data_IF_678859769538
#
_entry.id   IF_678859769538
#
_cell.length_a   1.000
_cell.length_b   1.000
_cell.length_c   1.000
_cell.angle_alpha   90.00
_cell.angle_beta   90.00
_cell.angle_gamma   90.00
#
_symmetry.space_group_name_H-M   'P 1'
#
loop_
_entity.id
_entity.type
_entity.pdbx_description
1 polymer ?
#
# COMPACT_ATOMS: atom_id res chain seq x y z
N UNK A 1 82.06 -18.04 22.44
CA UNK A 1 80.31 -18.67 21.82
C UNK A 1 79.25 -17.64 22.03
N UNK A 2 79.43 -17.22 20.35
CA UNK A 2 78.66 -15.56 20.13
C UNK A 2 77.96 -15.68 19.57
N UNK A 3 75.96 -15.07 20.08
CA UNK A 3 74.65 -15.76 19.49
C UNK A 3 74.66 -13.90 18.93
N UNK A 4 74.64 -14.07 17.42
CA UNK A 4 74.49 -12.77 16.55
C UNK A 4 72.67 -12.58 17.37
N UNK A 5 72.18 -11.61 17.32
CA UNK A 5 70.66 -11.33 17.62
C UNK A 5 70.51 -10.74 15.91
N UNK A 6 69.76 -10.92 15.31
CA UNK A 6 68.72 -10.54 14.05
C UNK A 6 67.76 -9.91 14.31
N UNK A 7 67.76 -8.50 13.42
CA UNK A 7 66.68 -7.54 14.10
C UNK A 7 65.49 -8.10 13.48
N UNK A 8 64.18 -7.98 14.17
CA UNK A 8 62.70 -7.98 13.25
C UNK A 8 62.59 -7.09 12.87
N UNK A 9 61.91 -7.26 11.25
CA UNK A 9 61.52 -6.29 10.67
C UNK A 9 60.03 -6.42 11.17
N UNK A 10 59.80 -5.24 11.72
CA UNK A 10 58.64 -4.60 11.45
C UNK A 10 57.39 -4.29 10.70
N UNK A 11 56.97 -4.99 9.72
CA UNK A 11 56.15 -4.83 8.72
C UNK A 11 54.92 -4.40 8.95
N UNK A 12 54.56 -3.02 8.95
CA UNK A 12 53.63 -2.16 9.23
C UNK A 12 52.62 -2.53 8.36
N UNK A 13 51.59 -3.08 8.44
CA UNK A 13 50.25 -3.70 7.83
C UNK A 13 49.31 -2.15 7.90
N UNK A 14 49.75 -1.56 7.28
CA UNK A 14 48.30 -0.32 7.07
C UNK A 14 47.49 -0.61 6.37
N UNK A 15 46.30 -1.30 7.34
CA UNK A 15 45.09 -1.63 7.10
C UNK A 15 44.36 -0.28 6.30
N UNK A 16 44.50 -0.47 5.24
CA UNK A 16 43.71 0.27 3.99
C UNK A 16 42.04 -0.52 4.12
N UNK A 17 41.61 0.55 5.67
CA UNK A 17 40.05 1.06 5.70
C UNK A 17 39.76 1.70 4.52
N UNK A 18 38.91 0.70 3.47
CA UNK A 18 38.23 1.03 2.51
C UNK A 18 36.91 1.54 2.99
N UNK A 19 36.64 2.50 3.28
CA UNK A 19 35.36 3.01 3.63
C UNK A 19 34.86 2.57 2.28
N UNK A 20 34.35 1.25 2.37
CA UNK A 20 33.05 1.21 1.47
C UNK A 20 31.76 2.46 1.70
N UNK A 21 31.91 3.16 0.77
CA UNK A 21 30.41 3.89 0.66
C UNK A 21 29.32 2.95 0.87
N UNK A 22 28.76 2.70 1.84
CA UNK A 22 27.51 2.39 2.40
C UNK A 22 26.94 3.01 0.67
N UNK A 23 26.70 2.76 -0.47
CA UNK A 23 25.36 2.99 -1.04
C UNK A 23 24.11 3.20 -0.43
N UNK A 24 24.11 3.99 0.13
CA UNK A 24 22.39 4.38 0.61
C UNK A 24 22.05 4.15 -0.34
N UNK A 25 21.69 2.67 -0.40
CA UNK A 25 20.21 2.01 -1.90
C UNK A 25 19.22 2.92 -1.68
N UNK A 26 18.67 3.23 -2.75
CA UNK A 26 17.61 4.56 -3.00
C UNK A 26 16.50 3.84 -1.77
N UNK A 27 15.76 5.57 -1.40
CA UNK A 27 14.50 4.95 -1.25
C UNK A 27 13.17 3.88 -1.51
N UNK A 28 13.72 3.26 -2.54
CA UNK A 28 13.42 2.08 -2.86
C UNK A 28 12.85 0.82 -2.12
N UNK A 29 13.35 0.73 -1.11
CA UNK A 29 13.39 -0.33 -0.09
C UNK A 29 12.48 0.08 1.27
N UNK A 30 12.14 1.15 0.89
CA UNK A 30 11.75 2.02 2.68
C UNK A 30 10.29 1.32 2.24
N UNK A 31 9.75 0.82 3.47
CA UNK A 31 8.33 0.59 3.07
C UNK A 31 7.12 1.99 2.96
N UNK A 32 5.97 1.53 2.22
CA UNK A 32 5.22 2.61 2.07
C UNK A 32 4.30 2.80 3.35
N UNK A 33 3.92 3.22 3.77
CA UNK A 33 2.74 3.37 5.28
C UNK A 33 1.34 3.56 4.93
N UNK A 34 0.93 3.14 4.66
CA UNK A 34 -0.70 3.27 4.26
C UNK A 34 -1.97 2.87 5.70
N UNK A 35 -2.76 4.00 6.17
CA UNK A 35 -3.22 3.76 7.35
C UNK A 35 -4.61 3.67 6.84
N UNK A 36 -5.64 2.78 7.08
CA UNK A 36 -6.93 2.86 6.53
C UNK A 36 -7.87 2.61 7.56
N UNK A 37 -8.90 3.73 7.51
CA UNK A 37 -10.06 3.39 8.75
C UNK A 37 -11.22 3.56 8.08
N UNK A 38 -12.35 2.04 8.48
CA UNK A 38 -13.34 1.44 8.03
C UNK A 38 -14.03 1.84 9.13
N UNK A 39 -16.13 1.89 9.25
CA UNK A 39 -17.12 1.89 9.41
C UNK A 39 -17.82 0.66 9.77
N UNK A 40 -19.03 0.72 10.26
CA UNK A 40 -19.90 -0.61 9.73
C UNK A 40 -19.37 -1.96 9.55
N UNK A 41 -18.41 -2.05 10.39
CA UNK A 41 -17.74 -3.42 10.43
C UNK A 41 -18.48 -4.25 10.69
N UNK A 42 -18.98 -5.29 10.96
CA UNK A 42 -20.12 -6.51 11.10
C UNK A 42 -19.03 -8.04 10.69
N UNK A 43 -19.60 -8.31 11.85
CA UNK A 43 -19.56 -10.27 11.66
C UNK A 43 -20.56 -10.81 11.21
N UNK A 44 -20.47 -11.85 10.14
CA UNK A 44 -21.70 -12.18 9.39
C UNK A 44 -21.43 -13.94 9.96
N UNK A 45 -22.25 -14.48 10.57
CA UNK A 45 -22.12 -15.71 11.08
C UNK A 45 -23.31 -16.69 10.12
N UNK A 46 -22.78 -17.79 10.23
CA UNK A 46 -24.06 -18.99 9.19
C UNK A 46 -25.03 -19.32 11.06
N UNK A 47 -25.78 -19.50 10.61
CA UNK A 47 -27.07 -20.16 11.71
C UNK A 47 -26.67 -21.20 11.82
N UNK A 48 -25.74 -22.28 11.20
CA UNK A 48 -25.27 -23.41 11.51
C UNK A 48 -23.93 -23.59 12.76
N UNK A 49 -23.99 -22.57 13.33
CA UNK A 49 -22.72 -22.39 14.14
C UNK A 49 -24.08 -22.73 15.36
N UNK A 50 -24.43 -23.33 15.96
CA UNK A 50 -24.80 -24.00 17.09
C UNK A 50 -24.28 -23.91 18.75
N UNK A 51 -23.70 -23.31 19.27
CA UNK A 51 -22.19 -23.24 20.18
C UNK A 51 -23.17 -24.42 21.42
N UNK A 52 -24.27 -24.79 21.40
CA UNK A 52 -25.02 -25.83 22.06
C UNK A 52 -25.16 -26.85 21.61
N UNK A 53 -24.55 -26.82 19.76
CA UNK A 53 -24.15 -28.57 19.62
C UNK A 53 -22.55 -28.80 20.02
N UNK A 54 -22.11 -27.91 19.95
CA UNK A 54 -20.65 -27.90 20.45
C UNK A 54 -20.76 -29.12 21.77
N UNK A 55 -21.32 -28.27 22.44
CA UNK A 55 -21.35 -28.64 24.34
C UNK A 55 -21.97 -30.22 24.53
N UNK A 56 -22.70 -30.59 23.33
CA UNK A 56 -23.62 -31.85 23.92
C UNK A 56 -22.84 -33.25 23.09
N UNK A 57 -21.60 -32.88 22.00
CA UNK A 57 -20.35 -33.42 21.58
C UNK A 57 -19.84 -34.19 22.83
N UNK A 58 -20.11 -35.61 23.00
CA UNK A 58 -19.40 -36.13 24.45
C UNK A 58 -17.78 -36.58 24.00
N UNK A 59 -17.31 -36.43 22.98
CA UNK A 59 -15.93 -36.91 22.19
C UNK A 59 -14.88 -35.81 21.88
N UNK A 60 -13.83 -36.27 22.52
CA UNK A 60 -12.72 -35.98 21.52
C UNK A 60 -12.39 -35.58 20.51
N UNK A 61 -13.01 -36.16 19.42
CA UNK A 61 -13.39 -35.60 18.56
C UNK A 61 -14.91 -34.83 17.94
N UNK A 62 -14.81 -33.84 18.15
CA UNK A 62 -15.94 -32.81 17.84
C UNK A 62 -16.43 -33.13 16.32
N UNK A 63 -17.64 -33.52 15.83
CA UNK A 63 -18.44 -33.72 14.99
C UNK A 63 -17.52 -32.74 13.62
N UNK A 64 -17.02 -32.53 12.48
CA UNK A 64 -16.90 -32.04 11.45
C UNK A 64 -17.46 -30.82 11.01
N UNK A 65 -18.58 -31.13 11.26
CA UNK A 65 -19.72 -30.11 11.43
C UNK A 65 -20.05 -28.93 12.80
N UNK A 66 -19.32 -29.37 13.93
CA UNK A 66 -19.37 -28.74 14.69
C UNK A 66 -17.68 -27.93 15.03
N UNK A 67 -16.83 -28.68 14.42
CA UNK A 67 -15.40 -28.17 14.17
C UNK A 67 -14.81 -27.26 13.35
N UNK A 68 -15.63 -26.63 12.78
CA UNK A 68 -15.40 -25.50 11.35
C UNK A 68 -16.54 -24.39 11.49
N UNK A 69 -15.95 -23.24 11.53
CA UNK A 69 -16.76 -21.97 11.53
C UNK A 69 -16.42 -21.42 10.16
N UNK A 70 -17.68 -20.70 9.50
CA UNK A 70 -16.74 -20.16 8.28
C UNK A 70 -17.47 -18.35 9.05
N UNK A 71 -17.14 -17.59 8.60
CA UNK A 71 -17.79 -16.02 9.40
C UNK A 71 -16.94 -15.16 8.13
N UNK A 72 -17.58 -14.25 7.49
CA UNK A 72 -17.13 -12.91 6.88
C UNK A 72 -17.43 -11.98 7.66
N UNK A 73 -16.56 -11.17 7.50
CA UNK A 73 -16.46 -9.74 8.04
C UNK A 73 -16.92 -8.95 6.52
N UNK A 74 -17.16 -7.67 6.88
CA UNK A 74 -17.38 -6.76 6.13
C UNK A 74 -17.72 -5.24 6.52
N UNK A 75 -16.89 -4.14 6.15
CA UNK A 75 -17.08 -2.51 6.61
C UNK A 75 -17.02 -2.22 5.71
N UNK A 76 -16.85 -0.19 5.68
CA UNK A 76 -16.82 0.43 4.47
C UNK A 76 -15.95 0.81 4.88
N UNK A 77 -14.54 1.27 3.84
CA UNK A 77 -13.73 2.18 4.15
C UNK A 77 -13.83 3.36 3.95
N UNK A 78 -13.71 4.68 4.67
CA UNK A 78 -13.79 5.91 4.83
C UNK A 78 -12.92 6.48 4.82
N UNK A 79 -11.36 6.18 5.06
CA UNK A 79 -10.16 7.46 4.87
C UNK A 79 -8.88 6.35 4.36
N UNK A 80 -8.39 7.13 3.68
CA UNK A 80 -6.92 6.39 3.84
C UNK A 80 -5.49 7.25 3.98
N UNK A 81 -5.32 7.32 5.08
CA UNK A 81 -4.12 8.43 5.65
C UNK A 81 -4.73 9.83 6.04
N UNK A 82 -6.07 9.49 6.43
CA UNK A 82 -6.62 10.71 6.65
C UNK A 82 -7.38 11.17 5.82
N UNK A 83 -7.05 11.03 4.13
CA UNK A 83 -7.98 11.44 3.23
C UNK A 83 -9.17 10.24 2.59
N UNK A 84 -10.06 11.29 2.77
CA UNK A 84 -11.61 10.44 2.36
C UNK A 84 -11.58 9.96 1.18
N UNK A 85 -12.53 8.82 1.07
CA UNK A 85 -12.04 7.74 0.36
C UNK A 85 -13.90 6.98 0.72
N UNK A 86 -13.85 6.11 -0.49
CA UNK A 86 -14.89 4.82 -0.22
C UNK A 86 -14.11 3.61 -0.82
N UNK A 87 -14.75 2.61 -0.47
CA UNK A 87 -14.70 1.57 -0.42
C UNK A 87 -15.14 -0.09 0.38
N UNK A 88 -15.06 -0.94 0.07
CA UNK A 88 -15.27 -2.23 0.72
C UNK A 88 -14.11 -2.90 1.53
N UNK A 89 -13.62 -3.25 2.97
CA UNK A 89 -13.16 -4.61 3.28
C UNK A 89 -13.78 -5.48 3.61
N UNK A 90 -13.06 -6.95 3.17
CA UNK A 90 -14.03 -7.78 3.61
C UNK A 90 -13.48 -9.18 4.10
N UNK A 91 -13.65 -9.92 4.43
CA UNK A 91 -12.74 -10.92 4.89
C UNK A 91 -13.39 -12.42 5.25
N UNK A 92 -14.10 -13.12 4.15
CA UNK A 92 -14.22 -14.68 4.65
C UNK A 92 -13.23 -15.31 5.76
N UNK A 93 -13.26 -16.03 6.69
CA UNK A 93 -12.63 -16.30 7.62
C UNK A 93 -12.84 -17.90 7.35
N UNK A 94 -12.36 -19.28 7.59
CA UNK A 94 -12.24 -20.33 8.30
C UNK A 94 -11.60 -20.81 9.29
N UNK A 95 -12.23 -20.88 10.26
CA UNK A 95 -11.77 -20.96 11.35
C UNK A 95 -12.11 -23.09 12.49
N UNK A 96 -11.39 -23.38 12.75
CA UNK A 96 -11.22 -24.44 13.63
C UNK A 96 -11.27 -23.57 15.23
N UNK A 97 -12.88 -23.67 16.00
CA UNK A 97 -12.90 -22.80 16.77
C UNK A 97 -12.33 -24.10 18.00
N UNK A 98 -12.74 -23.33 19.09
CA UNK A 98 -12.23 -23.45 20.04
C UNK A 98 -12.23 -25.44 20.78
N UNK A 99 -11.20 -25.73 21.19
CA UNK A 99 -11.78 -26.83 22.25
C UNK A 99 -11.74 -26.08 23.52
N UNK A 100 -13.07 -26.37 24.25
CA UNK A 100 -13.19 -25.95 25.32
C UNK A 100 -12.57 -26.06 26.50
N UNK A 101 -12.06 -27.80 26.48
CA UNK A 101 -10.75 -28.02 27.25
C UNK A 101 -9.70 -28.65 26.82
N UNK A 102 -8.74 -27.60 26.66
CA UNK A 102 -7.48 -28.31 26.28
C UNK A 102 -6.90 -28.76 27.47
N UNK A 103 -6.74 -30.71 26.77
CA UNK A 103 -6.04 -31.35 28.08
C UNK A 103 -4.48 -31.16 27.82
N UNK A 104 -3.99 -31.02 28.97
CA UNK A 104 -1.97 -30.59 29.12
C UNK A 104 -1.78 -32.18 27.99
N UNK A 105 -0.46 -31.87 27.22
CA UNK A 105 0.10 -32.89 26.60
C UNK A 105 -0.74 -33.70 25.35
N UNK A 106 -1.91 -33.25 25.42
CA UNK A 106 -2.49 -33.30 23.38
C UNK A 106 -1.71 -32.84 22.35
N UNK A 107 -1.92 -33.26 21.32
CA UNK A 107 -1.40 -32.61 20.03
C UNK A 107 -1.50 -31.31 19.81
N UNK A 108 -1.48 -30.98 19.10
CA UNK A 108 -1.36 -29.42 18.94
C UNK A 108 -2.53 -28.90 18.00
N UNK A 109 -3.03 -30.00 17.37
CA UNK A 109 -4.55 -29.69 16.94
C UNK A 109 -5.94 -29.49 18.24
N UNK A 110 -5.58 -29.63 19.52
CA UNK A 110 -6.01 -29.09 20.73
C UNK A 110 -5.88 -27.87 20.94
N UNK A 111 -4.80 -27.64 20.17
CA UNK A 111 -4.73 -25.71 20.40
C UNK A 111 -6.16 -24.83 20.18
N UNK A 112 -6.27 -23.97 20.98
CA UNK A 112 -7.49 -22.91 21.32
C UNK A 112 -8.22 -22.75 19.99
N UNK A 113 -7.38 -22.18 18.81
CA UNK A 113 -7.87 -21.88 17.81
C UNK A 113 -7.06 -22.33 16.65
N UNK A 114 -6.87 -22.61 15.37
CA UNK A 114 -6.12 -22.10 14.34
C UNK A 114 -7.61 -22.07 13.21
N UNK A 115 -6.91 -21.06 11.51
CA UNK A 115 -7.96 -20.72 10.80
C UNK A 115 -7.40 -20.21 9.77
N UNK A 116 -8.20 -19.75 8.44
CA UNK A 116 -7.57 -18.77 7.56
C UNK A 116 -8.05 -17.64 7.47
N UNK A 117 -7.53 -16.50 7.31
CA UNK A 117 -8.53 -15.15 7.39
C UNK A 117 -7.75 -14.75 5.85
N UNK A 118 -8.60 -14.18 4.64
CA UNK A 118 -8.01 -13.82 3.66
C UNK A 118 -9.01 -11.76 3.60
N UNK A 119 -8.11 -11.31 3.74
CA UNK A 119 -8.84 -9.68 3.68
C UNK A 119 -8.75 -9.28 2.33
N UNK A 120 -9.67 -8.79 1.29
CA UNK A 120 -9.85 -7.93 0.60
C UNK A 120 -9.79 -6.24 0.96
N UNK A 121 -9.27 -5.65 0.45
CA UNK A 121 -9.58 -4.00 0.62
C UNK A 121 -9.49 -3.04 -0.49
N UNK A 122 -10.79 -3.38 -1.11
CA UNK A 122 -11.45 -2.57 -2.49
C UNK A 122 -11.45 -0.87 -2.14
N UNK A 123 -10.24 0.14 -2.80
CA UNK A 123 -10.55 1.37 -2.14
C UNK A 123 -10.65 2.00 -3.20
N UNK A 124 -11.79 2.93 -3.27
CA UNK A 124 -12.63 3.97 -4.41
C UNK A 124 -12.19 5.12 -4.19
N UNK A 125 -12.13 6.29 -4.76
CA UNK A 125 -12.26 7.37 -5.08
C UNK A 125 -13.50 8.08 -4.06
N UNK A 126 -13.38 9.38 -3.53
CA UNK A 126 -14.74 9.67 -3.02
C UNK A 126 -15.99 9.89 -3.80
N UNK A 127 -16.29 10.06 -5.21
CA UNK A 127 -16.80 9.94 -5.79
C UNK A 127 -17.09 8.30 -6.65
N UNK A 128 -16.33 7.47 -6.31
CA UNK A 128 -16.79 6.42 -6.92
C UNK A 128 -15.57 5.58 -7.53
N UNK A 129 -14.89 6.05 -7.97
CA UNK A 129 -14.11 5.91 -9.30
C UNK A 129 -12.81 4.40 -8.29
N UNK A 130 -12.66 3.26 -9.06
CA UNK A 130 -11.84 2.81 -8.96
C UNK A 130 -9.58 3.19 -8.98
N UNK A 131 -9.72 2.87 -7.12
CA UNK A 131 -8.04 2.86 -7.40
C UNK A 131 -7.56 1.85 -7.63
N UNK A 132 -7.71 0.71 -6.46
CA UNK A 132 -6.91 -0.35 -6.18
C UNK A 132 -7.28 -1.15 -5.24
N UNK A 133 -6.89 -1.98 -5.23
CA UNK A 133 -7.33 -3.40 -4.02
C UNK A 133 -6.12 -3.88 -3.92
N UNK A 134 -6.56 -4.33 -2.37
CA UNK A 134 -5.14 -5.25 -1.26
C UNK A 134 -5.67 -6.37 -1.29
N UNK A 135 -4.69 -6.91 -1.29
CA UNK A 135 -5.04 -8.75 -0.63
C UNK A 135 -4.21 -9.08 0.19
N UNK A 136 -4.81 -9.64 1.26
CA UNK A 136 -3.91 -9.62 2.64
C UNK A 136 -4.41 -11.47 3.08
N UNK A 137 -3.57 -12.53 3.35
CA UNK A 137 -3.71 -13.93 3.89
C UNK A 137 -2.90 -13.64 5.26
N UNK A 138 -3.55 -14.55 6.32
CA UNK A 138 -3.21 -14.52 7.64
C UNK A 138 -3.67 -15.72 8.17
N UNK A 139 -2.97 -15.95 9.79
CA UNK A 139 -3.52 -16.61 10.59
C UNK A 139 -4.88 -15.96 10.95
N UNK A 140 -6.36 -16.92 11.36
CA UNK A 140 -7.47 -16.53 12.44
C UNK A 140 -6.95 -16.49 13.62
N UNK A 141 -6.05 -16.47 14.22
CA UNK A 141 -5.62 -16.69 15.63
C UNK A 141 -4.45 -17.51 15.84
N UNK A 142 -3.66 -17.09 16.90
CA UNK A 142 -3.58 -15.77 17.45
C UNK A 142 -2.02 -15.20 16.90
N UNK A 143 -1.81 -14.13 16.05
CA UNK A 143 -1.19 -13.63 15.17
C UNK A 143 -1.26 -12.42 15.05
N UNK A 144 -0.53 -10.98 15.18
CA UNK A 144 -0.93 -9.52 15.13
C UNK A 144 -0.78 -9.56 13.67
N UNK A 145 -0.65 -9.92 12.56
CA UNK A 145 0.35 -9.55 11.23
C UNK A 145 -0.63 -10.96 10.32
N UNK A 146 -1.13 -9.88 9.39
CA UNK A 146 -1.33 -10.94 8.10
C UNK A 146 0.04 -10.60 6.92
N UNK A 147 0.22 -11.10 6.06
CA UNK A 147 0.73 -11.25 5.04
C UNK A 147 0.45 -10.51 3.73
N UNK A 148 0.78 -9.09 3.12
CA UNK A 148 -0.02 -8.42 1.72
C UNK A 148 0.43 -9.57 0.93
N UNK A 149 -0.46 -10.55 0.00
CA UNK A 149 -0.20 -11.16 -1.06
C UNK A 149 -0.44 -10.79 -2.43
N UNK A 150 -0.51 -9.69 -2.77
CA UNK A 150 -1.20 -8.95 -3.73
C UNK A 150 -1.58 -7.88 -3.24
N UNK A 151 -1.86 -7.13 -4.80
CA UNK A 151 -3.07 -5.92 -5.30
C UNK A 151 -3.47 -5.79 -6.83
N UNK A 152 -4.32 -4.86 -6.92
CA UNK A 152 -4.01 -4.72 -8.23
C UNK A 152 -4.79 -3.04 -8.18
N UNK A 153 -4.81 -2.60 -9.66
CA UNK A 153 -4.96 -1.11 -9.97
C UNK A 153 -3.78 -0.19 -9.49
N UNK A 154 -3.76 0.96 -8.55
CA UNK A 154 -2.77 1.49 -8.38
C UNK A 154 -1.97 0.76 -6.98
N UNK A 155 -2.55 -0.65 -6.83
CA UNK A 155 -1.58 -1.54 -5.48
C UNK A 155 -1.05 -2.58 -6.55
N UNK A 156 -1.04 -2.62 -7.52
CA UNK A 156 -0.70 -3.93 -8.85
C UNK A 156 0.74 -4.69 -8.02
N UNK A 157 0.82 -6.05 -7.47
CA UNK A 157 1.91 -6.44 -7.26
C UNK A 157 2.71 -5.83 -6.09
N UNK A 158 1.89 -5.06 -5.02
CA UNK A 158 2.47 -5.17 -3.74
C UNK A 158 2.44 -6.20 -2.76
N UNK A 159 3.66 -6.26 -2.50
CA UNK A 159 3.65 -7.28 -0.93
C UNK A 159 3.91 -6.57 0.23
N UNK A 160 3.67 -7.06 1.21
CA UNK A 160 3.84 -6.42 2.25
C UNK A 160 3.82 -7.32 3.81
N UNK A 161 3.18 -6.15 4.67
CA UNK A 161 2.67 -6.44 6.12
C UNK A 161 1.40 -5.70 6.44
N UNK A 162 0.63 -6.36 6.66
CA UNK A 162 -0.76 -5.72 7.37
C UNK A 162 -0.83 -5.93 8.75
N UNK A 163 -0.66 -4.86 9.66
CA UNK A 163 -0.61 -4.98 11.11
C UNK A 163 -2.13 -5.32 11.70
N UNK A 164 -2.24 -4.93 13.08
CA UNK A 164 -3.18 -5.66 13.61
C UNK A 164 -4.76 -4.58 13.20
N UNK A 165 -5.54 -5.14 13.52
CA UNK A 165 -6.74 -4.38 13.21
C UNK A 165 -7.32 -4.29 14.91
N UNK A 166 -7.54 -2.92 14.67
CA UNK A 166 -8.05 -2.00 15.46
C UNK A 166 -9.28 -1.64 15.93
N UNK A 167 -9.96 -2.46 16.87
CA UNK A 167 -11.55 -1.93 16.58
C UNK A 167 -11.70 -1.25 17.73
N UNK A 168 -12.12 0.43 17.45
CA UNK A 168 -12.17 1.34 18.40
C UNK A 168 -13.75 1.24 18.87
N UNK A 169 -14.82 0.60 18.06
CA UNK A 169 -15.66 0.16 18.64
C UNK A 169 -15.88 -1.30 17.84
N UNK A 170 -16.52 -2.26 18.96
CA UNK A 170 -16.73 -3.47 18.16
C UNK A 170 -17.30 -3.97 17.13
N UNK A 171 -17.44 -5.62 16.14
CA UNK A 171 -17.95 -5.51 14.97
C UNK A 171 -19.15 -6.05 15.71
N UNK A 172 -20.65 -5.33 14.59
CA UNK A 172 -21.74 -5.89 15.27
C UNK A 172 -22.13 -7.05 14.86
N UNK A 173 -22.29 -8.41 15.45
CA UNK A 173 -22.80 -9.78 14.82
C UNK A 173 -24.25 -9.80 14.29
N UNK A 174 -23.84 -10.13 13.04
CA UNK A 174 -25.17 -10.69 12.28
C UNK A 174 -25.37 -12.40 11.85
N UNK A 175 -26.83 -12.56 11.48
CA UNK A 175 -26.82 -13.31 10.55
C UNK A 175 -26.47 -13.69 9.21
N UNK A 176 -25.97 -14.55 8.56
CA UNK A 176 -25.37 -14.60 6.82
C UNK A 176 -27.16 -14.74 6.33
N UNK A 177 -28.30 -14.47 6.97
CA UNK A 177 -29.20 -14.43 5.96
C UNK A 177 -29.71 -13.03 6.05
N UNK A 178 -29.14 -12.01 6.96
CA UNK A 178 -29.26 -10.59 6.70
C UNK A 178 -28.57 -10.05 5.55
N UNK A 179 -29.44 -9.13 4.73
CA UNK A 179 -29.16 -8.06 3.81
C UNK A 179 -27.82 -7.57 4.11
N UNK A 180 -26.52 -7.43 3.38
CA UNK A 180 -25.24 -6.89 4.27
C UNK A 180 -25.23 -4.78 3.97
N UNK A 181 -26.12 -4.87 3.43
CA UNK A 181 -26.61 -3.27 3.51
C UNK A 181 -26.92 -2.83 4.66
N UNK A 182 -27.75 -3.82 5.36
CA UNK A 182 -28.32 -3.41 7.22
C UNK A 182 -27.53 -3.10 7.65
N UNK A 183 -25.70 -3.24 7.58
CA UNK A 183 -25.04 -2.41 8.40
C UNK A 183 -24.46 -1.27 8.36
N UNK A 184 -25.08 -0.02 7.35
CA UNK A 184 -25.02 1.07 6.87
C UNK A 184 -26.49 1.35 7.87
N UNK A 185 -27.68 1.14 7.87
CA UNK A 185 -28.37 1.58 8.76
C UNK A 185 -28.57 1.39 10.30
N UNK A 186 -28.21 -0.09 10.39
CA UNK A 186 -27.80 -0.35 11.92
C UNK A 186 -26.57 -0.22 12.59
N UNK A 187 -25.62 0.02 11.83
CA UNK A 187 -24.38 0.18 12.09
C UNK A 187 -23.54 -0.70 12.48
N UNK A 188 -21.98 -0.58 12.84
CA UNK A 188 -20.94 -1.52 13.20
C UNK A 188 -19.80 -1.29 13.75
N UNK A 189 -18.94 -2.38 13.56
CA UNK A 189 -17.79 -1.47 14.30
C UNK A 189 -16.95 0.01 13.36
N UNK A 190 -15.89 0.27 13.89
CA UNK A 190 -15.14 1.27 14.00
C UNK A 190 -13.78 0.58 13.80
N UNK A 191 -12.90 0.48 12.66
CA UNK A 191 -11.54 -0.20 12.46
C UNK A 191 -10.44 0.66 12.09
N UNK A 192 -9.48 0.57 12.61
CA UNK A 192 -8.21 0.90 12.40
C UNK A 192 -7.54 0.73 11.46
N UNK A 193 -6.73 0.22 10.60
CA UNK A 193 -5.22 -0.90 10.52
C UNK A 193 -4.27 0.00 9.83
N UNK A 194 -2.83 -0.11 9.36
CA UNK A 194 -1.71 -0.03 9.35
C UNK A 194 -0.94 -1.04 8.44
N UNK A 195 -0.90 -1.03 6.89
CA UNK A 195 -0.30 -1.25 5.85
C UNK A 195 1.72 -0.86 5.74
N UNK A 196 2.27 -1.87 5.73
CA UNK A 196 3.57 -1.70 5.61
C UNK A 196 3.87 -2.21 4.14
N UNK A 197 3.84 -1.53 3.14
CA UNK A 197 3.94 -1.97 1.73
C UNK A 197 5.03 -2.02 0.98
N UNK A 198 5.98 -3.24 0.43
CA UNK A 198 6.88 -2.81 -0.71
C UNK A 198 6.60 -3.03 -1.82
N UNK A 199 6.04 -1.66 -2.54
CA UNK A 199 5.54 -1.78 -4.25
C UNK A 199 6.99 -2.16 -5.12
N UNK A 200 6.47 -3.03 -5.78
CA UNK A 200 7.19 -3.77 -7.21
C UNK A 200 7.97 -2.72 -7.77
N UNK A 201 6.75 -1.39 -8.65
CA UNK A 201 7.17 -0.61 -8.60
C UNK A 201 6.37 0.69 -8.46
N UNK A 202 6.95 1.89 -8.27
CA UNK A 202 6.60 3.14 -7.97
C UNK A 202 6.13 4.05 -9.05
N UNK A 203 5.21 4.99 -9.10
CA UNK A 203 5.67 6.15 -9.70
C UNK A 203 6.85 7.15 -10.06
N UNK A 204 7.30 7.15 -11.41
CA UNK A 204 8.32 7.27 -11.82
C UNK A 204 8.69 8.54 -12.59
N UNK A 205 9.05 9.86 -12.50
CA UNK A 205 9.41 10.47 -13.31
C UNK A 205 10.64 10.09 -14.73
N UNK A 206 9.99 9.86 -16.03
CA UNK A 206 10.48 9.60 -17.20
C UNK A 206 12.06 10.10 -17.30
N UNK A 207 12.93 9.26 -17.19
CA UNK A 207 14.10 10.44 -17.26
C UNK A 207 14.58 10.43 -19.18
N UNK A 208 14.86 11.43 -19.99
CA UNK A 208 15.59 11.92 -20.91
C UNK A 208 17.22 12.26 -21.23
N UNK A 209 17.95 12.47 -21.77
CA UNK A 209 19.43 12.14 -21.99
C UNK A 209 19.58 13.96 -21.78
N UNK A 210 18.32 15.16 -21.52
CA UNK A 210 18.61 16.00 -21.03
C UNK A 210 18.37 16.44 -19.06
N UNK A 211 17.79 15.15 -18.77
CA UNK A 211 17.42 15.10 -17.49
C UNK A 211 15.57 14.57 -17.61
N UNK A 212 15.20 15.01 -16.13
CA UNK A 212 13.83 14.33 -16.00
C UNK A 212 12.43 15.03 -17.19
N UNK A 213 11.67 14.59 -17.90
CA UNK A 213 10.92 14.86 -18.81
C UNK A 213 9.83 15.94 -17.86
N UNK A 214 10.65 16.75 -17.39
CA UNK A 214 9.69 17.94 -17.08
C UNK A 214 10.03 19.32 -17.93
N UNK A 215 8.87 19.86 -18.22
CA UNK A 215 9.57 20.82 -19.87
C UNK A 215 8.25 22.03 -19.00
N UNK A 216 8.44 23.07 -20.08
CA UNK A 216 7.84 24.53 -19.79
C UNK A 216 6.57 24.58 -20.48
N UNK A 217 6.02 25.42 -20.55
CA UNK A 217 4.46 25.28 -21.41
C UNK A 217 4.92 25.76 -23.02
N UNK A 218 6.58 26.08 -23.48
CA UNK A 218 6.62 26.16 -24.78
C UNK A 218 7.51 24.63 -25.15
N UNK A 219 7.39 23.43 -24.28
CA UNK A 219 7.67 21.82 -24.71
C UNK A 219 9.55 22.06 -24.27
N UNK A 220 10.17 23.00 -24.02
CA UNK A 220 11.61 23.15 -23.44
C UNK A 220 11.88 21.97 -22.38
N UNK A 221 12.27 21.27 -22.16
CA UNK A 221 12.90 20.56 -21.11
C UNK A 221 13.49 21.66 -19.85
N UNK A 222 12.87 21.76 -18.63
CA UNK A 222 13.80 22.06 -17.25
C UNK A 222 15.23 21.59 -17.84
N UNK A 223 16.11 23.20 -17.23
CA UNK A 223 17.56 22.36 -17.29
C UNK A 223 18.46 23.82 -16.59
N UNK A 224 19.27 23.31 -16.44
CA UNK A 224 19.94 24.68 -16.03
C UNK A 224 20.15 25.61 -16.48
N UNK A 225 19.78 25.64 -17.90
CA UNK A 225 20.27 27.05 -18.84
C UNK A 225 18.49 27.44 -18.76
N UNK A 226 17.81 26.77 -18.89
CA UNK A 226 15.76 26.84 -18.97
C UNK A 226 15.75 26.57 -16.99
N UNK A 227 16.03 27.32 -15.95
CA UNK A 227 15.81 27.06 -14.63
C UNK A 227 13.99 27.29 -14.37
N UNK A 228 13.08 26.57 -13.81
CA UNK A 228 11.85 26.77 -12.95
C UNK A 228 11.92 27.98 -12.40
N UNK A 229 10.83 29.08 -12.52
CA UNK A 229 10.57 30.03 -12.20
C UNK A 229 9.19 29.67 -10.61
N UNK A 230 9.00 30.22 -9.70
CA UNK A 230 7.87 29.91 -9.05
C UNK A 230 6.28 30.82 -9.34
N UNK A 231 5.31 29.84 -9.42
CA UNK A 231 4.08 29.95 -10.36
C UNK A 231 3.95 29.68 -11.01
N UNK A 232 5.27 29.30 -11.82
CA UNK A 232 5.14 28.57 -13.12
C UNK A 232 3.96 27.33 -13.44
N UNK A 233 3.78 27.40 -14.37
CA UNK A 233 2.76 26.13 -14.52
C UNK A 233 3.77 24.55 -15.49
N UNK A 234 3.92 23.69 -14.89
CA UNK A 234 4.99 23.11 -16.07
C UNK A 234 3.97 21.80 -16.07
N UNK A 235 4.81 20.78 -17.43
CA UNK A 235 4.04 19.30 -17.81
C UNK A 235 5.01 18.69 -17.31
N UNK A 236 4.89 17.14 -16.49
CA UNK A 236 5.91 16.35 -16.04
C UNK A 236 5.16 15.25 -17.04
N UNK A 237 6.30 14.18 -17.27
CA UNK A 237 5.43 13.02 -18.15
C UNK A 237 6.21 11.63 -16.86
N UNK A 238 5.17 10.80 -16.60
CA UNK A 238 5.91 9.65 -15.43
C UNK A 238 5.00 8.51 -16.35
N UNK A 239 5.68 7.41 -15.23
CA UNK A 239 4.63 6.32 -15.65
C UNK A 239 4.52 5.82 -13.92
N UNK A 240 3.25 4.76 -13.60
CA UNK A 240 2.95 4.10 -12.63
C UNK A 240 1.75 5.06 -12.03
N UNK A 241 1.09 5.84 -12.70
CA UNK A 241 -0.01 6.42 -11.69
C UNK A 241 -1.08 5.86 -11.83
N UNK A 242 -1.58 4.86 -12.04
CA UNK A 242 -2.29 4.03 -11.72
C UNK A 242 -3.70 4.07 -12.45
N UNK A 243 -5.14 2.98 -12.30
CA UNK A 243 -5.60 3.38 -12.85
C UNK A 243 -6.68 4.48 -13.47
N UNK A 244 -7.27 4.77 -14.83
CA UNK A 244 -7.77 6.27 -15.32
C UNK A 244 -9.52 5.68 -15.48
N UNK A 245 -9.88 6.89 -15.52
CA UNK A 245 -11.70 6.96 -16.10
C UNK A 245 -11.70 8.12 -17.45
N UNK A 246 -11.89 7.19 -18.27
CA UNK A 246 -12.31 5.88 -18.63
C UNK A 246 -11.12 4.61 -18.42
N UNK A 247 -11.13 3.51 -18.01
CA UNK A 247 -10.63 2.94 -18.16
C UNK A 247 -10.03 1.93 -19.49
N UNK A 248 -8.63 2.02 -18.79
CA UNK A 248 -7.43 1.42 -20.55
C UNK A 248 -6.98 -0.10 -19.67
N UNK A 249 -7.41 -1.02 -20.55
CA UNK A 249 -6.69 -2.19 -19.87
C UNK A 249 -4.88 -2.14 -19.79
N UNK A 250 -4.39 -2.95 -19.12
CA UNK A 250 -3.03 -2.74 -18.58
C UNK A 250 -2.44 -3.36 -20.25
N UNK A 251 -1.43 -3.04 -20.35
CA UNK A 251 -0.76 -3.08 -21.50
C UNK A 251 -0.98 -2.34 -22.86
N UNK A 252 -2.02 -1.66 -23.07
CA UNK A 252 -2.53 -0.97 -24.06
C UNK A 252 -2.57 0.46 -24.34
N UNK A 253 -2.08 0.76 -25.15
CA UNK A 253 -1.56 2.46 -25.13
C UNK A 253 -3.29 3.22 -25.19
N UNK A 254 -3.34 4.45 -24.44
CA UNK A 254 -4.45 5.58 -24.21
C UNK A 254 -4.71 5.83 -25.70
N UNK A 255 -5.65 5.84 -25.42
CA UNK A 255 -6.39 6.15 -27.13
C UNK A 255 -6.64 7.70 -27.49
N UNK A 256 -6.35 8.15 -28.46
CA UNK A 256 -6.24 9.63 -28.82
C UNK A 256 -7.90 10.20 -28.51
N UNK A 257 -7.99 11.20 -28.28
CA UNK A 257 -9.50 12.37 -28.79
C UNK A 257 -9.85 12.04 -27.29
N UNK A 258 -9.82 11.88 -26.05
CA UNK A 258 -10.38 11.79 -25.26
C UNK A 258 -9.14 12.05 -23.49
N UNK A 259 -9.81 12.57 -22.70
CA UNK A 259 -9.12 12.58 -21.57
C UNK A 259 -9.27 11.28 -20.58
N UNK A 260 -8.28 11.05 -20.23
CA UNK A 260 -7.63 9.40 -18.98
C UNK A 260 -7.33 9.91 -18.06
N UNK A 261 -8.00 11.13 -17.16
CA UNK A 261 -7.17 11.67 -15.53
C UNK A 261 -7.62 10.04 -14.80
N UNK A 262 -6.34 10.14 -14.08
CA UNK A 262 -6.01 9.71 -13.22
C UNK A 262 -7.31 9.30 -12.11
N UNK A 263 -7.34 8.15 -11.34
CA UNK A 263 -8.34 7.84 -10.11
C UNK A 263 -7.65 8.63 -8.82
N UNK A 264 -6.61 7.76 -8.39
CA UNK A 264 -5.83 7.73 -7.28
C UNK A 264 -5.35 9.60 -7.26
N UNK A 265 -5.59 9.47 -5.88
CA UNK A 265 -4.44 11.36 -5.63
C UNK A 265 -3.35 11.42 -6.36
N UNK A 266 -2.92 12.47 -6.50
CA UNK A 266 -1.56 12.49 -7.00
C UNK A 266 -1.40 13.92 -6.62
N UNK A 267 0.02 13.34 -5.71
CA UNK A 267 0.97 14.79 -5.13
C UNK A 267 1.97 14.80 -5.55
N UNK A 268 2.34 16.23 -5.78
CA UNK A 268 3.96 16.65 -6.55
C UNK A 268 4.63 17.51 -5.45
N UNK A 269 5.69 17.68 -4.91
CA UNK A 269 6.51 18.21 -3.74
C UNK A 269 7.87 18.64 -4.27
N UNK A 270 8.07 19.99 -4.04
CA UNK A 270 9.46 20.64 -4.29
C UNK A 270 10.40 21.09 -3.23
N UNK A 271 11.07 20.47 -2.97
CA UNK A 271 11.60 20.19 -1.50
C UNK A 271 10.96 20.56 0.00
N UNK A 272 9.73 19.37 -0.86
CA UNK A 272 9.29 19.47 0.24
C UNK A 272 7.65 20.07 0.26
N UNK A 273 7.73 20.97 -0.01
CA UNK A 273 6.61 21.79 -0.44
C UNK A 273 6.09 21.18 -1.62
N UNK A 274 4.29 21.40 -1.23
CA UNK A 274 2.99 20.90 -2.15
C UNK A 274 3.24 21.63 -3.01
N UNK A 275 3.17 20.96 -4.54
CA UNK A 275 2.46 22.31 -5.75
C UNK A 275 0.80 21.75 -5.94
N UNK A 276 0.31 22.61 -6.67
CA UNK A 276 -0.83 22.36 -6.98
C UNK A 276 -0.55 21.56 -8.25
N UNK A 277 -1.45 20.48 -8.29
CA UNK A 277 -1.71 19.79 -9.58
C UNK A 277 -3.23 20.00 -10.13
N UNK A 278 -2.76 20.40 -11.32
CA UNK A 278 -3.70 21.07 -11.98
C UNK A 278 -4.67 19.78 -12.98
N UNK A 279 -3.72 19.00 -13.29
CA UNK A 279 -4.33 17.57 -14.34
C UNK A 279 -2.77 16.35 -13.78
N UNK A 280 -3.58 15.13 -14.38
CA UNK A 280 -3.32 14.14 -14.39
C UNK A 280 -3.70 13.31 -14.67
N UNK A 281 -3.03 12.53 -16.16
CA UNK A 281 -3.74 11.22 -16.91
C UNK A 281 -3.36 11.05 -18.17
N UNK A 282 -3.64 9.62 -18.24
CA UNK A 282 -2.95 8.90 -19.12
C UNK A 282 -2.31 9.84 -20.63
N UNK A 283 -1.76 9.70 -21.21
CA UNK A 283 -0.72 10.57 -21.91
C UNK A 283 -0.93 9.36 -23.27
N UNK A 284 -2.15 10.15 -24.23
CA UNK A 284 -2.97 9.49 -25.84
C UNK A 284 -1.41 8.73 -26.46
N UNK A 285 -1.13 7.61 -26.55
CA UNK A 285 -0.32 6.84 -27.56
C UNK A 285 0.93 5.95 -26.88
N UNK A 286 0.96 6.37 -25.15
CA UNK A 286 1.54 6.14 -24.49
C UNK A 286 1.06 4.27 -23.52
N UNK A 287 2.14 3.93 -23.61
CA UNK A 287 1.23 2.63 -22.28
C UNK A 287 2.31 2.87 -21.23
N UNK A 288 1.21 2.55 -20.25
CA UNK A 288 1.62 3.10 -19.00
C UNK A 288 2.31 4.97 -18.92
N UNK A 289 1.91 5.44 -19.97
CA UNK A 289 2.68 6.62 -19.96
C UNK A 289 1.49 8.11 -19.54
N UNK A 290 2.08 9.02 -18.18
CA UNK A 290 1.02 9.67 -18.12
C UNK A 290 1.77 11.04 -18.40
N UNK A 291 0.90 12.08 -18.36
CA UNK A 291 1.09 13.40 -18.46
C UNK A 291 0.76 14.07 -16.78
N UNK A 292 1.25 14.96 -16.11
CA UNK A 292 0.82 15.48 -14.89
C UNK A 292 1.41 17.19 -15.52
N UNK A 293 -0.24 18.05 -14.79
CA UNK A 293 0.46 19.55 -15.26
C UNK A 293 0.43 20.15 -13.53
N UNK A 294 1.30 20.80 -13.14
CA UNK A 294 1.08 21.44 -11.77
C UNK A 294 1.85 22.49 -12.04
N UNK A 295 1.55 23.57 -11.20
CA UNK A 295 1.83 24.54 -10.96
C UNK A 295 3.13 24.77 -9.48
N UNK A 296 4.15 25.40 -10.28
CA UNK A 296 5.59 25.11 -8.75
C UNK A 296 5.61 26.01 -8.05
N UNK A 297 5.43 26.00 -6.44
CA UNK A 297 5.28 26.74 -5.33
C UNK A 297 5.70 27.96 -5.46
N UNK A 298 5.07 28.62 -4.34
CA UNK A 298 6.42 30.12 -4.28
C UNK A 298 6.98 29.77 -3.00
N UNK A 299 8.30 30.51 -2.74
CA UNK A 299 8.99 30.37 -1.94
C UNK A 299 9.94 29.65 -2.25
N UNK A 300 10.28 28.49 -3.56
CA UNK A 300 11.34 27.53 -3.71
C UNK A 300 12.74 27.88 -3.90
N UNK A 301 13.93 27.92 -3.14
CA UNK A 301 15.17 28.12 -3.59
C UNK A 301 15.68 28.17 -5.16
N UNK A 302 16.34 29.69 -5.04
CA UNK A 302 17.04 29.10 -6.71
C UNK A 302 18.50 28.28 -6.63
N UNK A 303 18.46 27.49 -7.35
CA UNK A 303 19.23 26.25 -7.85
C UNK A 303 19.14 25.03 -8.38
N UNK A 304 19.05 24.46 -7.37
CA UNK A 304 18.55 22.98 -7.74
C UNK A 304 17.21 22.23 -6.39
N UNK A 305 16.19 22.02 -7.00
CA UNK A 305 15.54 21.78 -6.03
C UNK A 305 14.77 20.26 -6.53
N UNK A 306 14.47 19.29 -5.37
CA UNK A 306 14.29 17.87 -5.37
C UNK A 306 13.40 17.81 -5.73
N UNK A 307 12.16 17.85 -6.68
CA UNK A 307 10.82 17.16 -7.12
C UNK A 307 10.81 15.39 -6.79
N UNK A 308 9.04 15.69 -6.27
CA UNK A 308 8.98 14.03 -5.94
C UNK A 308 7.66 14.12 -6.27
N UNK A 309 7.17 12.91 -7.44
CA UNK A 309 5.81 12.56 -7.57
C UNK A 309 5.54 11.31 -6.69
N UNK A 310 4.04 11.36 -6.07
CA UNK A 310 3.90 10.66 -5.34
C UNK A 310 2.24 10.02 -6.20
N UNK A 311 1.34 9.01 -6.14
CA UNK A 311 0.14 8.51 -6.55
C UNK A 311 -0.21 7.42 -5.69
N UNK A 312 -1.17 7.31 -5.29
CA UNK A 312 -2.00 6.62 -4.54
C UNK A 312 -1.63 6.46 -2.85
N UNK A 313 -1.13 7.35 -2.99
CA UNK A 313 -0.15 7.10 -1.62
C UNK A 313 1.22 6.83 -1.49
N UNK A 314 1.74 5.90 -2.63
CA UNK A 314 3.00 5.48 -3.09
C UNK A 314 4.13 6.71 -3.74
N UNK A 315 5.36 7.09 -2.51
CA UNK A 315 5.93 8.09 -3.30
C UNK A 315 7.03 7.80 -4.30
N UNK A 316 7.14 8.34 -5.67
CA UNK A 316 8.37 7.63 -6.45
C UNK A 316 9.61 8.11 -6.19
N UNK A 317 10.27 7.75 -6.44
CA UNK A 317 11.94 8.69 -6.58
C UNK A 317 12.00 9.50 -6.75
N UNK A 318 12.61 10.86 -6.08
CA UNK A 318 12.63 12.42 -6.13
C UNK A 318 13.49 12.12 -7.41
N UNK A 319 13.48 13.21 -7.75
CA UNK A 319 14.30 14.11 -9.47
C UNK A 319 14.69 15.59 -9.15
N UNK A 320 15.88 15.61 -9.68
CA UNK A 320 16.13 17.18 -9.47
C UNK A 320 15.99 17.84 -11.19
N UNK A 321 15.48 18.99 -10.57
CA UNK A 321 14.88 20.49 -11.43
C UNK A 321 15.85 21.43 -11.31
N UNK A 322 15.98 22.06 -12.30
CA UNK A 322 16.89 23.84 -11.62
C UNK A 322 15.79 24.76 -11.43
N UNK A 323 16.08 25.33 -10.40
CA UNK A 323 15.13 26.60 -9.67
C UNK A 323 15.87 28.07 -10.15
N UNK A 324 15.06 28.80 -10.49
CA UNK A 324 15.15 30.12 -10.80
C UNK A 324 14.23 31.04 -9.46
#
# INVERSE_FOLDING_TARGET
MTIRSSPFLIIAAGALCRLLDAQTSPAADAPVVITVEAQNSTLYRGDTFDLSKIAKDPGPTTSVNTAFITVFNVGDIRTVNGETVKGIWSSPAQALPFHANPQPGQPIADVDSTGMLQCIWQILTSDGKYIGTLIDNGAAAPGPHHIVTGGDGAFLGMTGVHGAMQFATPERAASTSEDPANRRTLGGGTLRTTFYLFPRSRPNVIATPGGPAVTHADGKLVSAASPVAAGEVLTLYATGLGPTTPFVEIGQAFPQGLAYPVNAPVDIKINGQSSEVLYAGGYAGSVDGYQVNFRVPAGIPVGTGSLQLTAAWIPGAPVTIATK
#
